data_IF_046386500147
#
_entry.id   IF_046386500147
#
_cell.length_a   1.000
_cell.length_b   1.000
_cell.length_c   1.000
_cell.angle_alpha   90.00
_cell.angle_beta   90.00
_cell.angle_gamma   90.00
#
_symmetry.space_group_name_H-M   'P 1'
#
loop_
_entity.id
_entity.type
_entity.pdbx_description
1 polymer ?
#
# COMPACT_ATOMS: atom_id res chain seq x y z
N UNK A 1 -15.17 -2.75 -7.85
CA UNK A 1 -14.21 -2.76 -6.43
C UNK A 1 -13.30 -1.40 -6.76
N UNK A 2 -13.02 -0.25 -6.39
CA UNK A 2 -12.01 0.66 -6.75
C UNK A 2 -10.37 0.27 -6.06
N UNK A 3 -9.27 0.02 -6.28
CA UNK A 3 -8.08 0.24 -5.93
C UNK A 3 -7.24 1.18 -6.60
N UNK A 4 -6.83 1.96 -5.11
CA UNK A 4 -5.84 2.55 -5.16
C UNK A 4 -4.32 1.99 -5.00
N UNK A 5 -3.24 2.25 -6.13
CA UNK A 5 -1.81 1.95 -5.23
C UNK A 5 -1.10 3.42 -5.19
N UNK A 6 -0.13 3.49 -3.82
CA UNK A 6 0.55 3.98 -3.69
C UNK A 6 1.93 3.45 -3.79
N UNK A 7 2.99 4.20 -4.38
CA UNK A 7 4.31 3.31 -4.69
C UNK A 7 5.51 4.68 -4.47
N UNK A 8 6.28 4.26 -2.94
CA UNK A 8 7.12 4.83 -2.52
C UNK A 8 8.74 4.09 -2.53
N UNK A 9 9.65 5.16 -2.63
CA UNK A 9 11.26 4.61 -2.71
C UNK A 9 11.67 4.48 -3.87
N UNK A 10 12.16 3.30 -4.76
CA UNK A 10 13.00 3.01 -5.46
C UNK A 10 12.08 2.90 -6.48
N UNK A 11 12.65 2.60 -7.94
CA UNK A 11 12.60 1.80 -9.56
C UNK A 11 12.27 0.22 -9.11
N UNK A 12 12.33 -0.04 -8.43
CA UNK A 12 11.98 -1.76 -8.14
C UNK A 12 10.71 -1.53 -8.13
N UNK A 13 10.14 -0.90 -6.60
CA UNK A 13 8.75 -0.19 -6.14
C UNK A 13 7.49 0.05 -7.47
N UNK A 14 8.45 0.83 -8.24
CA UNK A 14 7.70 0.96 -9.22
C UNK A 14 7.39 -0.11 -10.43
N UNK A 15 8.83 -0.93 -10.06
CA UNK A 15 8.28 -2.47 -11.36
C UNK A 15 7.31 -3.37 -11.14
N UNK A 16 7.00 -3.50 -9.40
CA UNK A 16 6.31 -4.29 -8.50
C UNK A 16 4.66 -4.13 -8.69
N UNK A 17 4.87 -2.33 -8.51
CA UNK A 17 3.21 -1.84 -9.15
C UNK A 17 2.94 -2.21 -10.17
N UNK A 18 3.59 -1.59 -11.03
CA UNK A 18 3.05 -2.18 -12.48
C UNK A 18 3.10 -3.82 -12.66
N UNK A 19 3.46 -4.78 -12.23
CA UNK A 19 3.20 -6.30 -12.15
C UNK A 19 1.96 -6.51 -11.87
N UNK A 20 2.25 -5.85 -10.22
CA UNK A 20 0.70 -5.80 -9.44
C UNK A 20 -0.86 -5.49 -10.10
N UNK A 21 -0.85 -4.47 -10.86
CA UNK A 21 -1.63 -3.63 -11.53
C UNK A 21 -1.78 -4.58 -12.93
N UNK A 22 -0.92 -4.80 -13.72
CA UNK A 22 -1.09 -6.19 -14.94
C UNK A 22 -1.96 -6.92 -14.55
N UNK A 23 -1.56 -7.79 -13.55
CA UNK A 23 -2.62 -9.06 -12.61
C UNK A 23 -3.83 -8.34 -12.50
N UNK A 24 -4.03 -7.21 -11.82
CA UNK A 24 -4.91 -7.08 -11.09
C UNK A 24 -6.33 -6.48 -12.09
N UNK A 25 -6.01 -5.77 -12.83
CA UNK A 25 -6.90 -4.75 -14.06
C UNK A 25 -7.26 -6.26 -15.17
N UNK A 26 -6.67 -7.33 -15.31
CA UNK A 26 -7.22 -8.20 -15.86
C UNK A 26 -8.39 -9.14 -15.09
N UNK A 27 -8.43 -8.68 -13.72
CA UNK A 27 -9.39 -9.78 -12.79
C UNK A 27 -10.35 -8.73 -12.82
N UNK A 28 -11.44 -9.77 -12.90
CA UNK A 28 -13.64 -9.23 -13.09
C UNK A 28 -13.45 -8.30 -11.86
N UNK A 29 -13.84 -7.63 -11.50
CA UNK A 29 -14.65 -6.53 -10.13
C UNK A 29 -13.37 -5.64 -9.79
N UNK A 30 -12.15 -5.49 -10.03
CA UNK A 30 -10.89 -4.50 -9.75
C UNK A 30 -11.02 -3.27 -10.87
N UNK A 31 -10.94 -2.18 -10.29
CA UNK A 31 -11.23 -0.87 -11.13
C UNK A 31 -9.76 0.10 -10.49
N UNK A 32 -8.93 0.59 -11.21
CA UNK A 32 -8.22 1.43 -10.85
C UNK A 32 -8.27 2.73 -10.45
N UNK A 33 -7.88 3.64 -9.53
CA UNK A 33 -8.28 4.61 -9.41
C UNK A 33 -7.23 5.52 -8.74
N UNK A 34 -6.85 6.58 -9.10
CA UNK A 34 -5.83 7.46 -8.49
C UNK A 34 -6.22 8.31 -6.90
N UNK A 35 -7.57 8.41 -7.09
CA UNK A 35 -7.60 8.80 -5.87
C UNK A 35 -8.02 7.94 -4.72
N UNK A 36 -7.00 7.77 -3.35
CA UNK A 36 -7.16 7.49 -2.49
C UNK A 36 -8.37 7.22 -1.29
N UNK A 37 -9.02 8.54 -1.72
CA UNK A 37 -11.01 8.71 -1.18
C UNK A 37 -11.40 8.08 -1.43
N UNK A 38 -11.95 7.86 -3.13
CA UNK A 38 -12.65 7.09 -3.45
C UNK A 38 -12.44 5.51 -3.62
N UNK A 39 -11.14 4.84 -3.22
CA UNK A 39 -11.25 3.30 -3.47
C UNK A 39 -11.58 2.54 -1.95
N UNK A 40 -11.76 1.45 -2.75
CA UNK A 40 -12.42 0.46 -1.85
C UNK A 40 -10.95 -0.12 -1.07
N UNK A 41 -9.96 -0.23 -1.96
CA UNK A 41 -8.67 -0.39 -1.30
C UNK A 41 -7.47 -0.12 -1.77
N UNK A 42 -6.59 0.01 -0.64
CA UNK A 42 -5.05 1.00 -1.11
C UNK A 42 -4.01 0.04 -0.71
N UNK A 43 -2.99 -0.23 -1.59
CA UNK A 43 -2.49 -0.80 -1.34
C UNK A 43 -1.35 -0.01 -1.86
N UNK A 44 -0.08 0.11 -0.62
CA UNK A 44 0.94 1.01 -0.36
C UNK A 44 2.54 -0.23 -0.11
N UNK A 45 2.89 0.43 -1.60
CA UNK A 45 4.40 -0.28 -1.54
C UNK A 45 5.65 0.94 -1.11
N UNK A 46 6.27 -0.06 -0.44
CA UNK A 46 7.15 1.01 0.41
C UNK A 46 8.47 0.26 0.28
N UNK A 47 9.40 0.98 0.38
CA UNK A 47 11.11 0.87 0.21
C UNK A 47 11.80 0.39 1.87
N UNK A 48 12.47 -0.59 2.04
CA UNK A 48 12.66 -0.63 3.95
C UNK A 48 14.60 0.04 3.74
N UNK A 49 14.74 0.15 2.79
CA UNK A 49 16.53 0.42 2.51
C UNK A 49 17.24 1.82 2.92
N UNK A 50 16.40 3.10 2.14
CA UNK A 50 16.58 3.97 2.83
C UNK A 50 15.99 4.89 3.37
N UNK A 51 17.03 5.31 4.57
CA UNK A 51 16.19 5.93 5.68
C UNK A 51 15.06 7.09 5.26
N UNK A 52 15.32 8.01 4.88
CA UNK A 52 14.23 8.70 4.52
C UNK A 52 12.96 8.12 3.58
N UNK A 53 13.29 6.97 2.81
CA UNK A 53 11.97 6.73 2.18
C UNK A 53 11.30 5.81 3.30
N UNK A 54 11.72 4.97 4.72
CA UNK A 54 11.24 4.69 5.60
C UNK A 54 9.82 5.87 5.95
N UNK A 55 10.37 6.61 6.34
CA UNK A 55 9.95 7.65 7.01
C UNK A 55 8.76 8.15 6.54
N UNK A 56 8.97 8.85 5.10
CA UNK A 56 7.92 8.72 3.82
C UNK A 56 6.88 7.49 3.69
N UNK A 57 7.45 6.66 4.15
CA UNK A 57 6.25 5.14 4.03
C UNK A 57 5.63 5.40 5.09
N UNK A 58 6.14 5.51 6.35
CA UNK A 58 5.20 5.57 7.49
C UNK A 58 4.15 7.06 7.54
N UNK A 59 5.01 7.88 7.11
CA UNK A 59 3.87 9.24 6.99
C UNK A 59 2.67 8.89 6.05
N UNK A 60 3.06 8.02 5.21
CA UNK A 60 1.72 7.71 4.29
C UNK A 60 1.01 6.90 4.77
N UNK A 61 1.35 5.99 5.46
CA UNK A 61 0.58 4.86 5.62
C UNK A 61 -0.63 5.35 6.41
N UNK A 62 -0.03 6.26 7.78
CA UNK A 62 -0.38 7.15 9.07
C UNK A 62 -1.70 8.01 8.37
N UNK A 63 -1.32 8.51 6.57
CA UNK A 63 -2.11 9.57 5.89
C UNK A 63 -3.31 8.56 5.34
N UNK A 64 -3.17 7.33 4.60
CA UNK A 64 -4.14 6.44 4.26
C UNK A 64 -5.20 5.75 5.34
N UNK A 65 -4.44 5.98 6.48
CA UNK A 65 -5.32 5.33 8.21
C UNK A 65 -6.39 6.12 7.97
N UNK A 66 -6.37 7.52 7.84
CA UNK A 66 -7.02 8.25 8.33
C UNK A 66 -8.12 8.29 7.02
N UNK A 67 -7.61 8.20 6.18
CA UNK A 67 -8.73 7.78 5.12
C UNK A 67 -9.44 6.59 5.03
N UNK A 68 -9.57 5.55 6.03
CA UNK A 68 -10.26 4.31 6.31
C UNK A 68 -11.06 4.55 6.84
N UNK A 69 -10.82 5.69 8.00
CA UNK A 69 -11.29 6.27 9.19
C UNK A 69 -12.54 6.98 9.05
N UNK A 70 -12.62 7.86 8.07
CA UNK A 70 -12.93 8.98 8.02
C UNK A 70 -13.52 8.65 6.00
N UNK A 71 -13.76 7.97 5.54
CA UNK A 71 -14.09 7.91 4.39
C UNK A 71 -14.55 5.91 3.71
N UNK A 72 -14.71 6.36 2.59
CA UNK A 72 -15.15 4.82 1.69
C UNK A 72 -14.20 3.62 1.51
N UNK A 73 -12.52 4.08 1.90
CA UNK A 73 -11.85 2.72 2.02
C UNK A 73 -11.88 1.59 2.65
N UNK A 74 -11.51 0.97 3.12
CA UNK A 74 -12.18 -1.00 3.25
C UNK A 74 -11.00 -1.25 4.06
N UNK A 75 -10.01 -1.25 3.49
CA UNK A 75 -9.10 -1.94 3.35
C UNK A 75 -7.86 -1.72 3.13
N UNK A 76 -6.47 -1.88 4.08
CA UNK A 76 -5.43 -1.25 3.35
C UNK A 76 -4.49 -2.37 3.60
N UNK A 77 -3.44 -2.44 2.57
CA UNK A 77 -2.37 -3.96 2.42
C UNK A 77 -1.24 -2.91 2.07
N UNK A 78 -0.09 -3.22 3.18
CA UNK A 78 1.23 -3.05 2.88
C UNK A 78 2.16 -4.03 2.30
N UNK A 79 3.17 -3.55 1.22
CA UNK A 79 3.49 -4.19 0.34
C UNK A 79 5.13 -3.94 0.34
N UNK A 80 6.02 -4.48 -0.24
CA UNK A 80 7.71 -4.15 -0.50
C UNK A 80 8.00 -4.40 0.62
N UNK A 81 9.35 -3.84 0.65
CA UNK A 81 11.10 -4.24 1.25
C UNK A 81 10.61 -4.05 2.87
N UNK A 82 9.30 -2.65 3.23
CA UNK A 82 9.59 -2.04 4.41
C UNK A 82 8.42 -3.78 5.69
N UNK A 83 7.57 -3.52 4.51
CA UNK A 83 6.55 -4.87 5.20
C UNK A 83 7.30 -5.81 5.21
N UNK A 84 7.78 -6.53 4.13
CA UNK A 84 8.60 -7.65 5.00
C UNK A 84 9.56 -7.69 6.25
N UNK A 85 10.47 -6.38 6.04
CA UNK A 85 10.98 -6.51 7.06
C UNK A 85 9.79 -6.15 8.34
N UNK A 86 9.31 -5.19 8.57
CA UNK A 86 8.79 -4.70 9.78
C UNK A 86 7.13 -5.25 9.90
N UNK A 87 6.87 -6.09 9.44
CA UNK A 87 5.66 -7.10 9.02
C UNK A 87 5.04 -7.04 11.01
N UNK A 88 5.38 -7.67 11.50
CA UNK A 88 4.73 -7.62 13.09
C UNK A 88 4.80 -6.58 13.99
N UNK A 89 5.74 -5.49 13.29
CA UNK A 89 5.90 -4.51 13.85
C UNK A 89 5.00 -3.27 13.14
N UNK A 90 4.46 -3.31 12.02
CA UNK A 90 3.14 -2.52 11.49
C UNK A 90 2.31 -3.59 11.77
N UNK A 91 1.69 -4.37 12.25
CA UNK A 91 0.55 -4.61 12.39
C UNK A 91 0.02 -4.16 14.06
N UNK A 92 1.43 -4.62 14.81
CA UNK A 92 1.14 -4.39 16.06
C UNK A 92 0.87 -2.96 16.86
N UNK A 93 1.70 -2.08 15.72
CA UNK A 93 1.65 -0.44 15.91
C UNK A 93 0.50 0.05 14.98
N UNK A 94 -0.14 -0.41 14.11
CA UNK A 94 -0.87 0.24 12.92
C UNK A 94 -2.22 -0.90 12.73
N UNK A 95 -3.03 -0.95 13.78
CA UNK A 95 -3.90 -2.61 13.40
C UNK A 95 -5.08 -2.32 12.26
N UNK A 96 -5.09 -0.62 11.94
CA UNK A 96 -6.04 -0.52 10.85
C UNK A 96 -5.03 -1.30 9.54
N UNK A 97 -4.42 -1.65 9.37
CA UNK A 97 -3.83 -2.55 8.18
C UNK A 97 -4.07 -3.70 8.27
N UNK A 98 -4.80 -4.24 7.14
CA UNK A 98 -5.37 -5.78 6.98
C UNK A 98 -4.84 -6.73 6.15
N UNK A 99 -3.63 -5.79 5.55
CA UNK A 99 -2.41 -7.44 5.15
C UNK A 99 -1.52 -6.88 5.00
N UNK A 100 -0.49 -7.56 5.04
CA UNK A 100 1.29 -7.28 4.54
C UNK A 100 1.69 -8.38 3.11
N UNK A 101 2.45 -7.54 2.45
CA UNK A 101 2.68 -8.12 1.11
C UNK A 101 4.28 -8.18 0.88
N UNK A 102 4.94 -9.11 1.24
CA UNK A 102 6.41 -9.25 1.58
C UNK A 102 7.12 -8.75 -0.38
N UNK A 103 8.44 -8.44 -0.53
CA UNK A 103 9.09 -8.89 -1.74
C UNK A 103 8.50 -10.28 -2.80
N UNK A 104 8.69 -10.14 -3.53
CA UNK A 104 8.59 -11.32 -4.79
C UNK A 104 9.34 -11.33 -5.83
#
# INVERSE_FOLDING_TARGET
MKLAVITLGCSKNLVDTEHYLGILVNKKGFEITTEVKEADLCIINTCGFIGDAKEESIESILEVVEYKKSGKLKKIIIAGCLAERYADELLAEIPEIDGIIGTG
#
